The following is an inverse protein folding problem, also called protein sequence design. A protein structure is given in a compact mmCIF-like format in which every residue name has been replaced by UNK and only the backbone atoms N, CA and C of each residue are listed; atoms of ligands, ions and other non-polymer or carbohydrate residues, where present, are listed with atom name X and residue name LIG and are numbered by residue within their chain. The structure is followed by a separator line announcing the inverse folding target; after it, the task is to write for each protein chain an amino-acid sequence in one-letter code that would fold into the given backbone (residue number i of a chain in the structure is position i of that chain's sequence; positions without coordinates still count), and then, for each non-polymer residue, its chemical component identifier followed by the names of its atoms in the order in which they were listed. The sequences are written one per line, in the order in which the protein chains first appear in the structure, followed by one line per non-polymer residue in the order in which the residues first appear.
data_IF_751539879866
#
_entry.id   IF_751539879866
#
_cell.length_a   1.000
_cell.length_b   1.000
_cell.length_c   1.000
_cell.angle_alpha   90.00
_cell.angle_beta   90.00
_cell.angle_gamma   90.00
#
_symmetry.space_group_name_H-M   'P 1'
#
loop_
_entity.id
_entity.type
_entity.pdbx_description
1 polymer ?
#
# COMPACT_ATOMS: atom_id res chain seq x y z
N UNK A 1 -40.28 45.70 43.86
CA UNK A 1 -39.60 45.32 42.86
C UNK A 1 -39.32 46.64 41.93
N UNK A 2 -39.20 47.65 41.83
CA UNK A 2 -39.17 48.85 41.15
C UNK A 2 -37.90 49.22 42.19
N UNK A 3 -37.66 49.51 43.56
CA UNK A 3 -36.52 49.88 43.94
C UNK A 3 -35.11 48.86 43.48
N UNK A 4 -35.64 47.55 43.70
CA UNK A 4 -34.74 46.47 42.51
C UNK A 4 -34.19 47.17 41.69
N UNK A 5 -34.74 47.10 40.42
CA UNK A 5 -34.80 47.56 39.31
C UNK A 5 -33.92 48.82 38.52
N UNK A 6 -34.22 49.54 40.19
CA UNK A 6 -33.78 51.04 40.21
C UNK A 6 -31.97 50.66 40.50
N UNK A 7 -31.81 49.97 41.55
CA UNK A 7 -30.67 49.64 42.19
C UNK A 7 -29.72 48.79 41.06
N UNK A 8 -30.49 47.74 40.63
CA UNK A 8 -29.24 47.12 39.42
C UNK A 8 -29.38 48.44 38.32
N UNK A 9 -30.16 49.31 37.78
CA UNK A 9 -29.91 50.29 36.96
C UNK A 9 -28.92 51.31 36.97
N UNK A 10 -28.85 51.51 38.58
CA UNK A 10 -27.55 52.44 38.55
C UNK A 10 -26.09 51.74 38.69
N UNK A 11 -26.35 50.51 39.36
CA UNK A 11 -25.00 49.90 39.68
C UNK A 11 -24.80 48.78 38.32
N UNK A 12 -25.04 49.14 37.23
CA UNK A 12 -25.39 48.33 36.47
C UNK A 12 -23.33 47.71 35.88
N UNK A 13 -22.59 48.62 35.83
CA UNK A 13 -21.07 48.41 35.33
C UNK A 13 -20.36 47.09 36.58
N UNK A 14 -20.76 48.05 37.99
CA UNK A 14 -20.14 47.22 39.16
C UNK A 14 -20.79 46.03 39.05
N UNK A 15 -22.12 45.55 39.04
CA UNK A 15 -22.58 43.71 39.14
C UNK A 15 -21.98 43.64 37.47
N UNK A 16 -21.65 44.17 36.25
CA UNK A 16 -20.89 43.05 35.37
C UNK A 16 -19.50 42.79 36.18
N UNK A 17 -18.90 44.18 36.42
CA UNK A 17 -17.34 43.45 36.77
C UNK A 17 -17.29 42.34 37.94
N UNK A 18 -18.07 42.47 38.92
CA UNK A 18 -18.30 41.39 39.65
C UNK A 18 -18.78 39.77 39.30
N UNK A 19 -19.70 40.15 38.33
CA UNK A 19 -20.18 39.20 37.61
C UNK A 19 -19.09 38.05 36.59
N UNK A 20 -18.42 39.13 35.94
CA UNK A 20 -17.45 39.00 35.18
C UNK A 20 -16.16 38.32 36.16
N UNK A 21 -15.91 38.75 37.38
CA UNK A 21 -14.98 38.02 37.88
C UNK A 21 -14.95 37.01 38.43
N UNK A 22 -16.93 37.12 38.77
CA UNK A 22 -16.91 35.57 40.08
C UNK A 22 -17.08 34.34 38.73
N UNK A 23 -17.22 34.66 37.25
CA UNK A 23 -17.17 33.69 36.02
C UNK A 23 -15.82 33.39 36.38
N UNK A 24 -14.99 34.30 35.93
CA UNK A 24 -13.31 33.79 35.62
C UNK A 24 -13.20 32.81 36.82
N UNK A 25 -13.20 33.58 38.25
CA UNK A 25 -12.93 32.73 39.38
C UNK A 25 -13.59 31.19 39.25
N UNK A 26 -14.79 30.90 39.20
CA UNK A 26 -15.44 29.90 39.06
C UNK A 26 -14.50 28.60 37.98
N UNK A 27 -14.64 29.44 36.58
CA UNK A 27 -13.46 28.30 35.57
C UNK A 27 -12.58 27.96 36.00
N UNK A 28 -11.50 28.89 36.75
CA UNK A 28 -10.44 29.12 37.14
C UNK A 28 -10.26 27.89 38.51
N UNK A 29 -10.87 28.05 39.03
CA UNK A 29 -11.31 27.21 40.39
C UNK A 29 -11.78 25.50 39.53
N UNK A 30 -12.53 25.23 38.85
CA UNK A 30 -12.83 23.93 38.21
C UNK A 30 -12.06 23.20 37.07
N UNK A 31 -11.01 24.39 36.15
CA UNK A 31 -10.54 24.01 35.35
C UNK A 31 -9.70 22.20 35.51
N UNK A 32 -9.35 21.90 36.25
CA UNK A 32 -8.85 20.97 36.50
C UNK A 32 -9.56 19.87 35.93
N UNK A 33 -11.05 19.87 36.96
CA UNK A 33 -11.85 19.10 37.27
C UNK A 33 -12.47 18.72 36.07
N UNK A 34 -12.94 20.19 35.36
CA UNK A 34 -13.76 20.01 34.22
C UNK A 34 -12.65 19.26 32.88
N UNK A 35 -11.40 19.35 32.59
CA UNK A 35 -10.51 19.17 31.91
C UNK A 35 -10.47 17.69 31.99
N UNK A 36 -10.17 17.34 32.99
CA UNK A 36 -9.96 15.63 33.57
C UNK A 36 -11.19 14.85 32.69
N UNK A 37 -12.53 15.27 33.55
CA UNK A 37 -13.20 14.59 33.27
C UNK A 37 -14.02 14.88 31.77
N UNK A 38 -13.52 15.90 31.33
CA UNK A 38 -14.03 15.80 29.43
C UNK A 38 -13.21 14.69 29.23
N UNK A 39 -12.03 14.83 29.05
CA UNK A 39 -10.90 13.83 28.59
C UNK A 39 -10.79 12.57 28.92
N UNK A 40 -11.58 12.46 29.79
CA UNK A 40 -11.84 11.24 30.52
C UNK A 40 -12.89 10.25 29.62
N UNK A 41 -13.92 11.01 29.78
CA UNK A 41 -15.31 10.73 28.98
C UNK A 41 -15.17 10.76 27.16
N UNK A 42 -14.29 11.49 26.49
CA UNK A 42 -13.87 11.29 24.84
C UNK A 42 -12.70 10.29 25.32
N UNK A 43 -11.90 10.13 26.29
CA UNK A 43 -10.75 8.82 26.36
C UNK A 43 -12.15 7.59 26.15
N UNK A 44 -13.05 7.35 27.21
CA UNK A 44 -13.98 6.43 26.96
C UNK A 44 -14.95 6.24 25.56
N UNK A 45 -14.83 6.74 24.82
CA UNK A 45 -15.64 7.01 23.65
C UNK A 45 -14.82 6.81 22.53
N UNK A 46 -13.19 7.33 22.89
CA UNK A 46 -12.30 6.57 21.41
C UNK A 46 -11.90 5.21 21.89
N UNK A 47 -11.33 4.77 22.94
CA UNK A 47 -10.83 3.70 23.32
C UNK A 47 -11.82 2.65 24.27
N UNK A 48 -12.53 1.80 23.52
CA UNK A 48 -13.81 0.82 23.79
C UNK A 48 -12.65 -0.52 24.20
N UNK A 49 -12.34 -0.85 25.28
CA UNK A 49 -11.55 -1.85 25.51
C UNK A 49 -10.10 -2.05 26.58
N UNK A 50 -10.11 -3.12 27.06
CA UNK A 50 -8.97 -3.06 28.49
C UNK A 50 -7.36 -2.66 27.59
N UNK A 51 -6.95 -3.05 26.79
CA UNK A 51 -5.46 -2.85 26.40
C UNK A 51 -5.15 -1.19 25.59
N UNK A 52 -6.29 -0.13 26.48
CA UNK A 52 -5.80 1.24 25.89
C UNK A 52 -6.34 1.81 26.97
N UNK A 53 -5.70 1.32 28.54
CA UNK A 53 -5.74 2.00 29.77
C UNK A 53 -4.73 3.41 29.81
N UNK A 54 -3.89 2.40 29.18
CA UNK A 54 -2.46 3.22 29.04
C UNK A 54 -2.32 4.32 27.93
N UNK A 55 -3.28 4.23 26.96
CA UNK A 55 -3.08 5.01 25.62
C UNK A 55 -4.65 6.16 26.35
N UNK A 56 -5.19 5.71 26.89
CA UNK A 56 -6.32 6.38 27.65
C UNK A 56 -5.51 7.89 28.66
N UNK A 57 -4.55 7.19 29.50
CA UNK A 57 -3.67 7.71 30.67
C UNK A 57 -3.05 9.22 29.54
N UNK A 58 -2.19 7.84 28.95
CA UNK A 58 -1.13 9.46 27.86
C UNK A 58 -1.85 10.34 27.23
N UNK A 59 -3.10 10.08 27.24
CA UNK A 59 -3.97 11.30 26.13
C UNK A 59 -4.27 12.20 27.46
N UNK A 60 -5.12 11.54 28.39
CA UNK A 60 -5.17 12.73 29.75
C UNK A 60 -4.05 13.54 30.06
N UNK A 61 -2.86 13.07 30.36
CA UNK A 61 -1.82 13.47 30.48
C UNK A 61 -1.33 14.65 30.02
N UNK A 62 -1.17 14.02 28.39
CA UNK A 62 -0.59 15.16 27.52
C UNK A 62 -1.52 16.35 27.47
N UNK A 63 -3.29 16.28 27.35
CA UNK A 63 -4.16 17.28 27.31
C UNK A 63 -4.61 17.69 28.05
N UNK A 64 -4.69 17.48 29.34
CA UNK A 64 -4.87 18.01 30.81
C UNK A 64 -4.52 19.65 30.93
N UNK A 65 -3.34 20.07 30.60
CA UNK A 65 -3.01 21.23 31.07
C UNK A 65 -3.17 22.63 29.65
N UNK A 66 -3.17 21.53 28.55
CA UNK A 66 -3.93 22.81 27.22
C UNK A 66 -5.13 22.90 27.90
N UNK A 67 -5.97 22.03 28.08
CA UNK A 67 -6.96 22.01 27.93
C UNK A 67 -7.67 22.95 29.29
N UNK A 68 -6.86 22.58 30.36
CA UNK A 68 -7.53 23.25 31.53
C UNK A 68 -6.61 25.37 31.33
N UNK A 69 -5.60 25.52 30.57
CA UNK A 69 -5.37 26.67 29.94
C UNK A 69 -6.59 27.28 29.28
N UNK A 70 -7.27 26.43 28.08
CA UNK A 70 -8.31 26.81 27.60
C UNK A 70 -9.46 27.05 28.28
N UNK A 71 -9.88 26.43 29.48
CA UNK A 71 -10.88 26.88 30.51
C UNK A 71 -10.69 28.68 31.08
N UNK A 72 -9.39 28.80 31.41
CA UNK A 72 -9.12 30.45 31.88
C UNK A 72 -8.75 30.84 30.91
N UNK A 73 -8.68 30.62 29.45
CA UNK A 73 -8.50 31.56 28.37
C UNK A 73 -9.59 32.05 27.95
N UNK A 74 -11.30 31.13 27.80
CA UNK A 74 -12.65 31.37 28.21
C UNK A 74 -12.97 32.25 29.34
N UNK A 75 -12.56 31.72 30.81
CA UNK A 75 -12.84 32.60 31.96
C UNK A 75 -12.68 33.95 32.07
N UNK A 76 -11.40 34.33 31.69
CA UNK A 76 -10.86 35.63 31.24
C UNK A 76 -11.77 36.27 30.28
N UNK A 77 -11.89 35.80 28.82
CA UNK A 77 -12.58 36.30 27.78
C UNK A 77 -13.96 37.07 28.02
N UNK A 78 -14.81 35.83 28.85
CA UNK A 78 -16.45 36.04 29.43
C UNK A 78 -16.43 36.90 30.41
N UNK A 79 -15.07 37.16 31.24
CA UNK A 79 -15.52 38.31 32.04
C UNK A 79 -14.92 39.79 31.52
N UNK A 80 -13.94 39.66 30.11
CA UNK A 80 -13.68 40.66 30.22
C UNK A 80 -14.70 41.02 28.65
N UNK A 81 -15.11 40.09 28.26
CA UNK A 81 -15.91 40.76 26.72
C UNK A 81 -17.68 41.09 27.61
N UNK A 82 -17.90 40.79 28.92
CA UNK A 82 -19.49 41.43 29.13
C UNK A 82 -18.76 42.90 29.51
N UNK A 83 -17.56 43.00 30.32
CA UNK A 83 -17.56 44.38 30.80
C UNK A 83 -17.08 45.45 28.87
N UNK A 84 -16.81 44.90 28.60
CA UNK A 84 -15.61 45.82 27.35
C UNK A 84 -15.83 45.21 25.96
N UNK A 85 -17.25 45.00 25.44
CA UNK A 85 -17.95 44.49 24.19
C UNK A 85 -16.98 44.83 22.82
N UNK A 86 -15.54 44.79 22.35
CA UNK A 86 -14.76 45.48 21.38
C UNK A 86 -14.15 44.44 20.52
N UNK A 87 -13.74 44.32 19.25
CA UNK A 87 -13.30 43.81 18.19
C UNK A 87 -12.31 43.36 19.17
N UNK A 88 -10.78 44.05 19.37
CA UNK A 88 -9.68 43.90 20.09
C UNK A 88 -9.79 42.43 20.75
N UNK A 89 -11.06 42.63 21.88
CA UNK A 89 -10.99 41.79 23.01
C UNK A 89 -11.10 39.87 22.59
N UNK A 90 -12.10 40.53 21.31
CA UNK A 90 -12.32 39.54 20.60
C UNK A 90 -10.96 38.40 19.62
N UNK A 91 -10.80 39.54 19.13
CA UNK A 91 -9.21 39.09 18.50
C UNK A 91 -7.88 38.51 19.23
N UNK A 92 -7.64 38.77 20.49
CA UNK A 92 -6.82 38.74 21.49
C UNK A 92 -7.36 37.78 21.98
N UNK A 93 -8.41 37.00 22.52
CA UNK A 93 -9.02 35.85 22.73
C UNK A 93 -8.84 34.82 21.74
N UNK A 94 -9.53 35.07 20.31
CA UNK A 94 -9.01 33.97 19.12
C UNK A 94 -6.99 33.53 19.31
N UNK A 95 -6.59 34.61 19.15
CA UNK A 95 -5.07 34.65 19.39
C UNK A 95 -4.78 33.37 20.45
N UNK A 96 -5.28 33.55 21.55
CA UNK A 96 -4.93 32.67 22.70
C UNK A 96 -5.84 31.08 22.57
N UNK A 97 -6.59 30.96 21.97
CA UNK A 97 -7.05 29.83 21.68
C UNK A 97 -6.08 28.96 21.13
N UNK A 98 -5.55 30.00 19.86
CA UNK A 98 -5.24 29.46 18.76
C UNK A 98 -3.58 28.67 19.65
N UNK A 99 -3.06 29.70 20.41
CA UNK A 99 -2.10 28.97 21.11
C UNK A 99 -1.94 27.89 21.83
N UNK A 100 -3.23 28.05 22.78
CA UNK A 100 -3.41 26.86 23.44
C UNK A 100 -3.82 25.75 22.67
N UNK A 101 -4.11 25.37 21.31
CA UNK A 101 -4.54 24.63 20.80
C UNK A 101 -3.77 23.96 20.00
N UNK A 102 -2.58 24.80 19.46
CA UNK A 102 -1.28 24.81 19.15
C UNK A 102 -0.44 24.09 19.91
N UNK A 103 -0.37 24.46 21.13
CA UNK A 103 0.51 23.90 22.14
C UNK A 103 -0.19 22.42 22.82
N UNK A 104 -1.39 22.26 22.71
CA UNK A 104 -2.19 20.92 23.08
C UNK A 104 -1.77 20.00 22.00
N UNK A 105 -2.00 20.25 20.38
CA UNK A 105 -1.42 19.71 19.87
C UNK A 105 -0.06 18.63 19.42
N UNK A 106 0.75 19.82 19.81
CA UNK A 106 2.22 19.63 20.06
C UNK A 106 2.62 19.06 21.06
N UNK A 107 2.05 19.11 21.87
CA UNK A 107 2.50 18.01 23.41
C UNK A 107 1.63 16.63 23.03
N UNK A 108 0.66 16.50 22.35
CA UNK A 108 0.06 15.44 21.91
C UNK A 108 0.84 14.57 21.07
N UNK A 109 1.31 15.29 19.96
CA UNK A 109 2.33 14.66 19.29
C UNK A 109 3.61 14.10 19.82
N UNK A 110 4.12 15.01 20.87
CA UNK A 110 4.96 14.71 21.71
C UNK A 110 5.04 13.60 22.68
N UNK A 111 4.31 12.93 23.11
CA UNK A 111 4.26 12.11 23.81
C UNK A 111 3.80 11.27 23.74
N UNK A 112 2.48 11.21 22.52
CA UNK A 112 1.75 10.18 22.16
C UNK A 112 2.09 9.51 20.65
N UNK A 113 2.70 10.05 20.27
CA UNK A 113 2.51 9.38 18.61
C UNK A 113 3.25 7.97 18.86
N UNK A 114 4.47 7.94 19.32
CA UNK A 114 5.09 6.22 20.00
C UNK A 114 4.05 5.46 20.04
N UNK A 115 2.50 5.59 21.00
CA UNK A 115 1.56 5.17 21.32
C UNK A 115 0.89 4.42 20.13
N UNK A 116 0.68 5.80 19.17
CA UNK A 116 -0.21 5.18 17.75
C UNK A 116 0.82 4.18 16.61
N UNK A 117 2.03 4.80 16.53
CA UNK A 117 2.60 3.72 15.68
C UNK A 117 3.20 2.11 16.54
N UNK A 118 2.89 1.76 17.29
CA UNK A 118 3.54 0.77 17.84
C UNK A 118 2.73 -0.36 17.49
N UNK A 119 3.00 -1.12 16.25
CA UNK A 119 2.17 -1.53 16.15
C UNK A 119 3.10 -3.32 15.98
N UNK A 120 3.35 -4.07 17.13
CA UNK A 120 4.20 -4.90 17.10
C UNK A 120 4.81 -5.03 17.92
N UNK A 121 4.67 -6.44 18.69
CA UNK A 121 5.84 -6.61 20.15
C UNK A 121 6.98 -6.89 19.56
N UNK A 122 7.57 -7.23 18.16
CA UNK A 122 9.50 -8.29 18.03
C UNK A 122 9.84 -6.68 16.59
N UNK A 123 9.59 -5.66 16.95
CA UNK A 123 10.60 -4.88 15.87
C UNK A 123 12.19 -4.08 16.46
N UNK A 124 13.01 -4.01 15.73
CA UNK A 124 14.00 -3.25 16.61
C UNK A 124 13.64 -1.91 17.15
N UNK A 125 13.83 -2.06 18.40
CA UNK A 125 12.72 -1.03 19.25
C UNK A 125 13.69 0.71 19.00
N UNK A 126 15.14 0.79 18.69
CA UNK A 126 15.81 1.84 17.98
C UNK A 126 15.61 2.74 16.47
N UNK A 127 15.19 1.40 16.02
CA UNK A 127 15.03 2.55 14.64
C UNK A 127 13.69 2.66 14.80
N UNK A 128 12.92 2.37 14.86
CA UNK A 128 11.10 2.91 14.89
C UNK A 128 11.06 4.24 15.88
N UNK A 129 11.76 4.14 16.80
CA UNK A 129 11.44 5.31 17.69
C UNK A 129 12.25 6.79 16.69
N UNK A 130 13.58 6.54 16.10
CA UNK A 130 14.13 7.53 15.51
C UNK A 130 12.98 7.85 14.25
N UNK A 131 12.51 7.12 13.62
CA UNK A 131 11.43 7.57 12.20
C UNK A 131 9.99 8.33 12.91
N UNK A 132 9.70 7.42 14.06
CA UNK A 132 8.60 7.76 14.50
C UNK A 132 9.10 9.75 15.37
N UNK A 133 9.85 9.90 15.82
CA UNK A 133 10.42 11.31 16.21
C UNK A 133 10.77 12.26 15.01
N UNK A 134 11.08 11.57 13.99
CA UNK A 134 11.30 12.33 12.48
C UNK A 134 10.24 13.16 12.60
N UNK A 135 8.84 12.13 12.01
CA UNK A 135 7.45 12.26 11.88
C UNK A 135 6.88 13.17 12.64
N UNK A 136 7.38 12.73 13.70
CA UNK A 136 6.55 14.14 14.81
C UNK A 136 6.99 15.38 14.80
N UNK A 137 8.13 15.64 14.74
CA UNK A 137 9.07 16.57 14.60
C UNK A 137 8.67 17.57 13.12
N UNK A 138 7.85 17.11 12.19
CA UNK A 138 7.94 17.38 10.65
C UNK A 138 6.45 17.84 11.02
N UNK A 139 5.09 16.98 11.55
CA UNK A 139 4.14 17.13 12.30
C UNK A 139 4.48 18.69 12.73
N UNK A 140 4.68 18.56 13.88
CA UNK A 140 4.92 20.08 14.92
C UNK A 140 5.06 21.11 13.98
N UNK A 141 6.25 21.05 13.32
CA UNK A 141 6.64 22.12 11.86
C UNK A 141 5.20 22.62 11.66
N UNK A 142 4.52 21.39 10.85
CA UNK A 142 3.33 21.65 9.98
C UNK A 142 2.42 23.00 10.81
N UNK A 143 1.85 22.38 12.45
CA UNK A 143 1.29 22.69 13.46
C UNK A 143 1.57 24.32 13.50
N UNK A 144 2.70 24.34 13.71
CA UNK A 144 3.18 26.11 14.13
C UNK A 144 3.20 26.60 13.29
N UNK A 145 3.61 26.12 12.09
CA UNK A 145 3.35 26.88 10.57
C UNK A 145 1.81 27.82 10.57
N UNK A 146 1.03 27.08 10.94
CA UNK A 146 -0.59 27.06 10.95
C UNK A 146 -0.76 28.02 11.77
N UNK A 147 -0.37 27.41 12.89
CA UNK A 147 -0.57 28.93 14.24
C UNK A 147 -0.04 30.00 13.70
N UNK A 148 0.99 30.18 13.04
CA UNK A 148 1.99 31.51 12.98
C UNK A 148 0.63 32.41 11.69
N UNK A 149 0.50 31.93 11.06
CA UNK A 149 -0.78 32.00 9.88
C UNK A 149 -1.56 32.32 10.27
N UNK A 150 -2.17 31.59 10.96
CA UNK A 150 -3.69 32.13 11.42
C UNK A 150 -3.36 33.16 12.79
N UNK A 151 -2.55 33.32 12.99
CA UNK A 151 -2.35 34.63 14.20
C UNK A 151 -2.25 35.99 13.74
N UNK A 152 -1.36 35.67 12.19
CA UNK A 152 -1.11 36.96 11.83
C UNK A 152 -1.93 37.55 11.18
N UNK A 153 -2.71 36.60 10.35
CA UNK A 153 -4.36 36.52 10.07
C UNK A 153 -5.87 37.50 10.50
N UNK A 154 -4.76 37.20 12.07
CA UNK A 154 -5.89 37.82 13.11
C UNK A 154 -5.46 39.07 13.60
N UNK A 155 -4.35 39.59 13.41
CA UNK A 155 -3.55 40.68 13.11
C UNK A 155 -3.44 41.60 12.55
N UNK A 156 -4.90 41.43 11.15
CA UNK A 156 -4.39 42.23 9.75
C UNK A 156 -3.58 41.79 9.13
N UNK A 157 -2.88 40.99 8.83
CA UNK A 157 -1.66 40.82 7.90
C UNK A 157 -2.39 40.24 6.81
N UNK A 158 -1.93 40.62 5.59
CA UNK A 158 -2.02 39.71 4.38
C UNK A 158 -1.23 38.18 4.03
N UNK A 159 -2.08 37.35 4.61
CA UNK A 159 -1.29 35.93 4.28
C UNK A 159 -1.06 35.37 3.51
N UNK A 160 -2.54 35.80 2.17
CA UNK A 160 -2.40 35.13 0.88
C UNK A 160 -1.25 34.90 -0.25
N UNK A 161 0.06 35.45 -0.11
CA UNK A 161 1.11 34.90 -0.76
C UNK A 161 1.71 34.27 -0.22
N UNK A 162 1.65 33.88 1.38
CA UNK A 162 2.18 32.65 1.89
C UNK A 162 1.52 31.18 1.96
N UNK A 163 0.47 31.66 2.07
CA UNK A 163 -0.83 30.36 1.85
C UNK A 163 -0.51 29.55 0.08
N UNK A 164 -0.66 30.66 -0.66
CA UNK A 164 0.14 30.48 -2.26
C UNK A 164 1.03 29.70 -2.60
N UNK A 165 2.36 30.62 -1.95
CA UNK A 165 3.57 30.00 -1.68
C UNK A 165 3.93 28.65 -0.73
N UNK A 166 2.83 28.17 0.23
CA UNK A 166 2.99 27.11 0.63
C UNK A 166 2.06 25.88 0.14
N UNK A 167 1.43 26.86 -0.77
CA UNK A 167 0.37 25.60 -1.86
C UNK A 167 1.47 25.39 -3.19
N UNK A 168 2.35 25.93 -3.61
CA UNK A 168 3.13 25.77 -4.80
C UNK A 168 4.40 24.76 -4.07
N UNK A 169 4.88 24.69 -2.96
CA UNK A 169 6.10 24.06 -1.82
C UNK A 169 5.10 22.79 -1.81
N UNK A 170 4.11 22.60 -1.33
CA UNK A 170 3.30 21.50 -0.99
C UNK A 170 2.93 20.46 -2.64
N UNK A 171 2.62 21.20 -3.67
CA UNK A 171 2.57 20.64 -5.10
C UNK A 171 4.25 20.31 -5.44
N UNK A 172 5.53 20.86 -5.01
CA UNK A 172 7.03 20.03 -5.71
C UNK A 172 7.06 19.10 -4.30
N UNK A 173 7.05 19.59 -3.29
CA UNK A 173 7.01 18.10 -2.20
C UNK A 173 6.33 17.08 -2.71
N UNK A 174 4.73 16.82 -3.04
CA UNK A 174 3.81 15.93 -3.39
C UNK A 174 4.78 15.31 -4.46
N UNK A 175 5.02 16.14 -5.47
CA UNK A 175 5.80 15.54 -6.83
C UNK A 175 7.07 14.72 -6.44
N UNK A 176 7.70 14.94 -5.69
CA UNK A 176 9.08 14.56 -5.23
C UNK A 176 8.30 13.55 -4.07
N UNK A 177 7.60 13.20 -3.37
CA UNK A 177 7.42 11.97 -2.69
C UNK A 177 6.29 10.98 -3.25
N UNK A 178 5.81 11.19 -4.57
CA UNK A 178 5.09 9.99 -5.80
C UNK A 178 5.65 9.08 -5.68
N UNK A 179 6.72 9.08 -5.99
CA UNK A 179 6.93 7.01 -5.83
C UNK A 179 7.03 6.63 -5.03
N UNK A 180 7.79 7.13 -3.45
CA UNK A 180 7.39 6.55 -2.02
C UNK A 180 5.96 6.53 -1.76
N UNK A 181 5.38 7.52 -1.99
CA UNK A 181 3.57 7.01 -1.88
C UNK A 181 2.44 5.90 -2.80
N UNK A 182 3.33 6.17 -3.88
CA UNK A 182 3.15 4.71 -5.14
C UNK A 182 3.56 3.58 -4.73
N UNK A 183 4.58 3.21 -4.37
CA UNK A 183 4.87 2.15 -3.75
C UNK A 183 4.40 1.44 -2.39
N UNK A 184 3.86 2.53 -1.30
CA UNK A 184 2.85 2.36 -0.56
C UNK A 184 1.49 1.53 -0.73
N UNK A 185 0.72 2.44 -1.89
CA UNK A 185 -0.05 2.39 -2.21
C UNK A 185 -0.25 0.84 -3.07
N UNK A 186 0.82 0.81 -3.93
CA UNK A 186 1.04 -0.15 -4.59
C UNK A 186 1.17 -1.59 -3.18
N UNK A 187 2.03 -1.60 -2.54
CA UNK A 187 1.95 -2.64 -1.37
C UNK A 187 0.87 -2.87 -0.77
N UNK A 188 -0.37 -1.88 -0.29
CA UNK A 188 -1.68 -2.00 0.40
C UNK A 188 -2.50 -2.79 -1.37
N UNK A 189 -2.21 -3.01 -2.33
CA UNK A 189 -3.02 -3.14 -3.34
C UNK A 189 -2.77 -4.95 -3.30
N UNK A 190 -1.16 -5.05 -3.55
CA UNK A 190 -0.93 -6.96 -3.37
C UNK A 190 -1.05 -7.68 -2.01
N UNK A 191 -1.48 -6.75 -1.08
CA UNK A 191 -2.13 -7.35 0.30
C UNK A 191 -3.27 -7.60 0.40
N UNK A 192 -3.97 -6.50 -0.20
CA UNK A 192 -5.74 -6.64 -0.69
C UNK A 192 -6.22 -7.64 -1.56
N UNK A 193 -5.57 -7.33 -3.10
CA UNK A 193 -6.16 -7.98 -3.72
C UNK A 193 -5.73 -9.25 -4.12
N UNK A 194 -4.20 -9.55 -3.29
CA UNK A 194 -3.48 -11.07 -3.56
C UNK A 194 -3.05 -11.59 -4.61
N UNK A 195 -2.53 -11.01 -5.82
CA UNK A 195 -1.96 -11.52 -7.25
C UNK A 195 -0.88 -12.43 -6.93
N UNK A 196 -0.60 -12.65 -5.82
CA UNK A 196 0.38 -13.53 -5.23
C UNK A 196 0.55 -13.48 -3.49
N UNK A 197 0.77 -14.45 -3.11
CA UNK A 197 1.39 -14.66 -1.35
C UNK A 197 2.57 -14.87 -1.51
N UNK A 198 3.14 -14.88 -0.25
CA UNK A 198 4.31 -15.41 -0.04
C UNK A 198 4.64 -17.31 -0.30
N UNK A 199 6.17 -17.46 -0.61
CA UNK A 199 6.03 -18.33 -1.20
C UNK A 199 5.50 -19.13 -2.32
N UNK A 200 4.89 -18.08 -2.75
CA UNK A 200 4.33 -18.46 -4.41
C UNK A 200 5.64 -17.67 -5.53
N UNK A 201 5.81 -18.73 -6.61
CA UNK A 201 6.22 -18.69 -7.20
C UNK A 201 5.74 -17.76 -8.63
N UNK A 202 6.20 -16.73 -8.70
CA UNK A 202 6.12 -15.39 -9.74
C UNK A 202 6.96 -14.88 -11.07
N UNK A 203 6.19 -15.35 -11.97
CA UNK A 203 7.01 -14.26 -13.24
C UNK A 203 6.37 -12.81 -13.47
N UNK A 204 7.48 -11.89 -13.66
CA UNK A 204 7.47 -10.71 -14.54
C UNK A 204 8.40 -10.59 -15.46
N UNK A 205 8.30 -9.04 -16.40
CA UNK A 205 9.28 -9.15 -17.61
C UNK A 205 10.59 -8.93 -17.07
N UNK A 206 10.86 -8.73 -16.16
CA UNK A 206 12.27 -8.25 -15.62
C UNK A 206 12.78 -9.35 -14.54
N UNK A 207 11.95 -10.33 -13.92
CA UNK A 207 12.45 -11.45 -12.87
C UNK A 207 11.65 -12.14 -12.52
N UNK A 208 11.99 -13.57 -11.84
CA UNK A 208 11.10 -14.90 -11.65
C UNK A 208 11.80 -14.90 -10.60
N UNK A 209 11.02 -15.93 -9.25
CA UNK A 209 11.29 -15.96 -8.31
C UNK A 209 10.26 -16.38 -7.31
N UNK A 210 10.62 -17.05 -6.32
CA UNK A 210 9.54 -17.41 -4.88
C UNK A 210 9.57 -15.92 -4.80
N UNK A 211 8.44 -15.52 -4.19
CA UNK A 211 8.06 -14.32 -2.62
C UNK A 211 8.83 -14.64 -1.71
N UNK A 212 9.62 -14.03 -1.10
CA UNK A 212 9.89 -14.25 0.12
C UNK A 212 9.32 -13.68 1.15
N UNK A 213 9.06 -12.45 1.04
CA UNK A 213 8.52 -11.28 1.73
C UNK A 213 7.87 -10.18 0.84
N UNK A 214 6.77 -9.43 1.64
CA UNK A 214 6.25 -8.64 0.99
C UNK A 214 6.26 -7.18 1.98
N UNK A 215 6.58 -5.98 2.06
CA UNK A 215 6.35 -5.35 3.30
C UNK A 215 5.87 -3.80 2.35
N UNK A 216 5.49 -2.92 3.16
CA UNK A 216 4.67 -1.97 2.44
C UNK A 216 5.46 -0.88 1.86
N UNK A 217 6.91 -1.48 1.56
CA UNK A 217 7.58 -0.38 0.20
C UNK A 217 7.81 -1.08 -0.90
N UNK A 218 7.81 -2.98 -0.77
CA UNK A 218 9.03 -3.50 -1.82
C UNK A 218 8.83 -4.77 -1.27
N UNK A 219 8.54 -5.66 -2.00
CA UNK A 219 8.43 -7.26 -2.26
C UNK A 219 10.07 -7.95 -2.89
N UNK A 220 10.09 -9.10 -1.29
CA UNK A 220 11.62 -9.74 -2.11
C UNK A 220 11.59 -10.79 -2.47
N UNK A 221 12.14 -11.12 -3.79
CA UNK A 221 12.04 -12.17 -4.40
C UNK A 221 13.30 -13.23 -4.28
N UNK A 222 13.39 -14.48 -4.17
CA UNK A 222 14.22 -15.40 -4.48
C UNK A 222 14.58 -15.78 -5.83
N UNK A 223 15.23 -15.60 -6.32
CA UNK A 223 15.49 -16.13 -7.87
C UNK A 223 16.02 -18.07 -7.91
N UNK A 224 15.91 -18.81 -8.69
CA UNK A 224 16.10 -19.82 -8.94
C UNK A 224 17.88 -20.06 -8.95
N UNK A 225 18.58 -18.79 -8.88
CA UNK A 225 20.03 -18.99 -8.51
C UNK A 225 20.31 -18.08 -7.03
N UNK A 226 19.38 -18.60 -6.42
CA UNK A 226 19.13 -18.16 -4.58
C UNK A 226 19.58 -16.92 -3.87
N UNK A 227 19.75 -16.03 -5.11
CA UNK A 227 19.96 -14.42 -4.89
C UNK A 227 18.53 -13.88 -4.49
N UNK A 228 18.52 -12.80 -3.67
CA UNK A 228 17.67 -12.70 -3.19
C UNK A 228 17.15 -10.90 -3.73
N UNK A 229 16.28 -10.63 -4.39
CA UNK A 229 15.89 -9.23 -5.00
C UNK A 229 14.84 -8.73 -4.75
N UNK A 230 15.58 -7.66 -4.60
CA UNK A 230 14.21 -5.93 -3.41
C UNK A 230 13.36 -5.44 -5.23
N UNK A 231 12.09 -5.75 -5.04
CA UNK A 231 11.53 -5.24 -6.35
C UNK A 231 10.47 -4.14 -5.49
N UNK A 232 10.76 -2.60 -6.38
CA UNK A 232 10.00 -1.63 -5.52
C UNK A 232 7.97 -2.22 -6.02
N UNK A 233 7.55 -2.35 -4.68
CA UNK A 233 5.97 -2.80 -5.26
C UNK A 233 5.62 -2.08 -6.42
N UNK A 234 5.28 -0.90 -6.65
CA UNK A 234 5.26 -0.27 -7.90
C UNK A 234 5.31 -1.07 -9.11
N UNK A 235 6.53 -1.57 -9.49
CA UNK A 235 7.30 -1.96 -10.54
C UNK A 235 6.58 -3.05 -10.46
N UNK A 236 5.52 -4.39 -9.57
CA UNK A 236 5.33 -4.99 -9.43
C UNK A 236 3.54 -4.82 -9.83
N UNK A 237 3.13 -4.02 -9.24
CA UNK A 237 1.71 -3.80 -9.57
C UNK A 237 1.62 -2.60 -11.18
N UNK A 238 2.71 -2.43 -11.60
CA UNK A 238 2.36 -1.45 -13.22
C UNK A 238 2.32 -2.81 -14.15
N UNK A 239 3.29 -3.45 -13.84
CA UNK A 239 3.29 -5.55 -14.90
C UNK A 239 2.86 -5.90 -15.07
N UNK A 240 2.65 -6.89 -15.82
CA UNK A 240 1.88 -7.69 -15.69
C UNK A 240 2.80 -9.15 -15.09
N UNK A 241 2.03 -9.79 -14.05
CA UNK A 241 2.20 -10.75 -13.11
C UNK A 241 1.64 -12.15 -13.77
N UNK A 242 3.01 -12.83 -13.93
CA UNK A 242 2.58 -14.40 -14.38
C UNK A 242 2.38 -15.64 -13.15
N UNK A 243 1.51 -15.69 -12.26
CA UNK A 243 1.54 -16.53 -11.34
C UNK A 243 1.58 -18.00 -11.58
N UNK A 244 2.80 -18.37 -11.39
CA UNK A 244 3.20 -20.09 -12.11
C UNK A 244 2.82 -20.80 -10.74
N UNK A 245 2.84 -20.64 -9.68
CA UNK A 245 2.40 -21.44 -8.49
C UNK A 245 0.94 -21.85 -8.86
N UNK A 246 0.23 -21.11 -9.44
CA UNK A 246 -1.80 -21.46 -9.72
C UNK A 246 -1.74 -21.57 -10.87
N UNK A 247 -0.68 -22.50 -11.72
CA UNK A 247 -1.03 -22.68 -12.28
C UNK A 247 -1.71 -24.52 -12.41
N UNK A 248 -3.15 -24.56 -13.03
CA UNK A 248 -3.77 -26.16 -12.77
C UNK A 248 -2.84 -27.31 -14.03
N UNK A 249 -2.47 -26.71 -14.95
CA UNK A 249 -2.23 -27.48 -16.19
C UNK A 249 -0.82 -27.03 -16.77
N UNK A 250 -0.15 -27.66 -17.48
CA UNK A 250 1.05 -27.39 -18.01
C UNK A 250 0.78 -27.58 -19.20
N UNK A 251 1.32 -26.70 -20.27
CA UNK A 251 1.06 -27.00 -21.62
C UNK A 251 2.54 -28.02 -22.26
N UNK A 252 2.10 -28.81 -22.72
CA UNK A 252 3.43 -29.47 -23.85
C UNK A 252 2.89 -28.93 -25.40
N UNK A 253 3.85 -28.32 -25.70
CA UNK A 253 3.92 -27.56 -27.21
C UNK A 253 5.21 -28.69 -27.79
N UNK A 254 5.02 -29.29 -28.81
CA UNK A 254 5.93 -30.43 -29.18
C UNK A 254 6.00 -29.60 -31.12
N UNK A 255 6.92 -29.68 -31.82
CA UNK A 255 7.03 -29.51 -33.12
C UNK A 255 7.70 -30.28 -33.34
N UNK A 256 8.09 -31.45 -34.56
CA UNK A 256 9.24 -32.15 -35.20
C UNK A 256 8.88 -32.03 -36.65
N UNK A 257 10.06 -31.91 -37.50
CA UNK A 257 9.54 -32.52 -39.26
C UNK A 257 10.25 -33.97 -39.64
N UNK A 258 9.00 -33.98 -40.62
CA UNK A 258 9.57 -35.62 -41.05
C UNK A 258 9.90 -35.03 -42.62
N UNK A 259 10.61 -35.78 -43.67
CA UNK A 259 11.07 -35.80 -44.35
C UNK A 259 9.85 -35.78 -45.44
N UNK A 260 10.25 -34.82 -47.29
CA UNK A 260 9.19 -34.46 -47.80
C UNK A 260 8.84 -35.49 -48.64
N UNK A 261 9.69 -36.98 -48.97
CA UNK A 261 10.05 -37.90 -49.27
C UNK A 261 8.54 -39.03 -48.51
N UNK A 262 8.51 -38.42 -47.43
CA UNK A 262 7.10 -39.18 -46.83
C UNK A 262 5.59 -39.02 -47.29
N UNK A 263 5.09 -40.05 -47.83
CA UNK A 263 3.83 -40.21 -48.25
C UNK A 263 2.73 -39.28 -47.24
N UNK A 264 1.43 -38.78 -48.08
CA UNK A 264 0.21 -38.11 -47.01
C UNK A 264 -0.22 -39.31 -46.17
N UNK A 265 -0.48 -40.21 -46.36
CA UNK A 265 -1.17 -41.34 -45.98
C UNK A 265 -0.33 -41.70 -45.05
N UNK A 266 1.40 -41.70 -45.07
CA UNK A 266 2.24 -41.90 -43.62
C UNK A 266 2.17 -40.83 -42.77
N UNK A 267 2.19 -39.43 -43.01
CA UNK A 267 1.62 -38.48 -42.45
C UNK A 267 0.55 -38.34 -41.66
N UNK A 268 -0.66 -38.69 -42.04
CA UNK A 268 -1.80 -38.85 -41.53
C UNK A 268 -2.42 -40.00 -40.41
N UNK A 269 -1.19 -41.24 -40.97
CA UNK A 269 -1.05 -42.24 -39.78
C UNK A 269 -0.34 -42.11 -38.57
N UNK A 270 0.61 -41.55 -38.75
CA UNK A 270 1.76 -41.01 -37.90
C UNK A 270 0.77 -39.87 -37.17
N UNK A 271 0.06 -38.97 -36.99
CA UNK A 271 -1.18 -38.23 -36.78
C UNK A 271 -1.76 -38.80 -35.77
N UNK A 272 -2.51 -39.51 -36.17
CA UNK A 272 -3.95 -40.28 -36.09
C UNK A 272 -3.12 -41.28 -34.46
N UNK A 273 -1.95 -41.95 -35.20
CA UNK A 273 -1.51 -42.64 -33.38
C UNK A 273 -0.84 -42.00 -32.73
N UNK A 274 -0.20 -40.81 -32.99
CA UNK A 274 0.50 -39.66 -31.88
C UNK A 274 -1.16 -39.53 -30.96
N UNK A 275 -2.17 -39.00 -31.98
CA UNK A 275 -3.40 -38.29 -31.07
C UNK A 275 -3.66 -39.96 -30.07
N UNK A 276 -4.00 -41.02 -30.86
CA UNK A 276 -4.48 -42.20 -29.45
C UNK A 276 -3.64 -42.43 -28.79
N UNK A 277 -2.37 -42.23 -28.85
CA UNK A 277 -1.33 -42.58 -27.54
C UNK A 277 -1.78 -41.31 -27.05
N UNK A 278 -1.62 -39.96 -27.17
CA UNK A 278 -2.10 -38.75 -26.08
C UNK A 278 -3.40 -39.01 -25.19
N UNK A 279 -4.21 -39.26 -26.05
CA UNK A 279 -5.77 -39.96 -25.91
C UNK A 279 -5.90 -40.69 -24.19
N UNK A 280 -5.17 -42.32 -24.96
CA UNK A 280 -5.18 -43.02 -23.94
C UNK A 280 -4.28 -42.58 -22.92
N UNK A 281 -3.38 -41.85 -22.89
CA UNK A 281 -2.24 -41.39 -21.70
C UNK A 281 -3.01 -40.63 -20.36
N UNK A 282 -3.26 -40.79 -19.33
CA UNK A 282 -3.82 -40.82 -18.10
C UNK A 282 -3.64 -39.29 -17.82
N UNK A 283 -2.12 -39.31 -17.63
CA UNK A 283 -1.66 -37.89 -17.16
C UNK A 283 -1.79 -36.74 -18.30
N UNK A 284 -2.35 -36.66 -19.78
CA UNK A 284 -2.75 -35.71 -20.31
C UNK A 284 -4.18 -35.51 -20.52
N UNK A 285 -4.85 -33.72 -20.41
CA UNK A 285 -5.92 -33.83 -20.39
C UNK A 285 -6.50 -34.15 -22.05
N UNK A 286 -7.62 -34.38 -22.25
CA UNK A 286 -8.48 -34.81 -23.31
C UNK A 286 -8.61 -33.89 -24.13
N UNK A 287 -8.94 -32.73 -23.30
CA UNK A 287 -8.98 -31.26 -24.14
C UNK A 287 -8.54 -29.96 -23.62
N UNK A 288 -7.80 -29.05 -24.21
CA UNK A 288 -7.42 -29.16 -26.05
C UNK A 288 -6.46 -30.43 -26.35
N UNK A 289 -6.64 -31.40 -27.07
CA UNK A 289 -5.53 -31.84 -27.53
C UNK A 289 -5.99 -31.77 -29.18
N UNK A 290 -4.20 -31.34 -30.30
CA UNK A 290 -4.15 -31.03 -31.16
C UNK A 290 -3.21 -31.38 -31.78
N UNK A 291 -3.09 -32.34 -33.33
CA UNK A 291 -1.76 -32.82 -33.44
C UNK A 291 -2.06 -32.46 -35.10
N UNK A 292 -1.32 -31.67 -35.74
CA UNK A 292 -1.75 -31.66 -37.14
C UNK A 292 -0.42 -31.02 -38.09
N UNK A 293 -0.17 -31.08 -39.52
CA UNK A 293 0.55 -30.68 -39.79
C UNK A 293 1.02 -28.94 -39.66
N UNK A 294 1.21 -28.46 -39.02
CA UNK A 294 2.11 -26.62 -39.06
C UNK A 294 2.69 -25.80 -39.47
N UNK A 295 3.34 -26.33 -40.99
CA UNK A 295 4.60 -25.91 -41.84
C UNK A 295 4.84 -26.44 -43.11
N UNK A 296 4.83 -26.54 -44.09
CA UNK A 296 5.93 -26.99 -45.05
C UNK A 296 7.01 -26.04 -44.92
N UNK A 297 8.43 -26.63 -44.12
CA UNK A 297 9.43 -25.66 -44.37
C UNK A 297 10.85 -25.76 -45.14
N UNK A 298 11.87 -25.15 -45.31
CA UNK A 298 12.81 -25.67 -46.41
C UNK A 298 13.37 -27.03 -46.37
N UNK A 299 13.44 -28.16 -45.42
CA UNK A 299 13.91 -29.21 -45.46
C UNK A 299 12.88 -30.41 -44.97
N UNK A 300 11.81 -30.08 -44.23
CA UNK A 300 10.87 -30.63 -43.38
C UNK A 300 9.44 -30.15 -43.73
N UNK A 301 8.68 -31.29 -43.16
CA UNK A 301 7.19 -31.34 -43.29
C UNK A 301 6.98 -31.23 -41.50
N UNK A 302 6.51 -30.16 -41.29
CA UNK A 302 6.77 -30.10 -40.10
C UNK A 302 4.80 -29.70 -39.38
N UNK A 303 5.15 -31.14 -37.96
CA UNK A 303 3.79 -31.24 -37.04
C UNK A 303 4.08 -30.85 -35.59
N UNK A 304 2.59 -30.69 -35.53
CA UNK A 304 2.75 -29.86 -34.56
C UNK A 304 1.69 -30.81 -33.32
N UNK A 305 1.89 -30.11 -32.06
CA UNK A 305 1.50 -31.42 -31.07
C UNK A 305 1.43 -30.37 -29.77
N UNK A 306 0.15 -30.02 -29.46
CA UNK A 306 -0.12 -29.12 -28.58
C UNK A 306 -1.14 -29.88 -27.61
N UNK A 307 -1.24 -30.28 -26.65
CA UNK A 307 -1.85 -30.55 -25.14
C UNK A 307 -1.69 -30.61 -23.54
N UNK A 308 -2.55 -30.96 -22.89
CA UNK A 308 -1.97 -30.04 -21.38
C UNK A 308 -1.88 -32.07 -20.53
N UNK A 309 -0.76 -31.69 -19.67
CA UNK A 309 -1.07 -32.20 -18.45
C UNK A 309 -1.64 -31.62 -17.80
N UNK A 310 -2.33 -33.42 -17.00
CA UNK A 310 -3.16 -33.04 -15.62
C UNK A 310 -2.51 -32.36 -14.38
N UNK A 311 -0.91 -32.22 -14.29
CA UNK A 311 -0.52 -31.75 -13.24
C UNK A 311 0.65 -30.26 -13.20
N UNK A 312 -0.09 -29.67 -12.66
CA UNK A 312 0.97 -28.41 -12.14
C UNK A 312 2.24 -28.80 -11.91
N UNK A 313 2.90 -29.81 -10.95
CA UNK A 313 4.36 -30.10 -10.82
C UNK A 313 4.90 -30.26 -11.81
N UNK A 314 6.28 -29.51 -11.49
CA UNK A 314 7.31 -29.04 -12.86
C UNK A 314 8.11 -30.68 -12.91
N UNK A 315 8.21 -31.58 -11.98
CA UNK A 315 9.32 -32.54 -11.97
C UNK A 315 8.49 -33.75 -12.42
N UNK A 316 7.09 -33.46 -12.53
CA UNK A 316 6.21 -34.74 -12.97
C UNK A 316 6.06 -34.37 -14.23
N UNK A 317 5.68 -32.67 -14.63
CA UNK A 317 5.52 -32.64 -16.11
C UNK A 317 6.95 -33.03 -16.96
N UNK A 318 8.08 -32.76 -16.63
CA UNK A 318 9.44 -33.14 -17.40
C UNK A 318 9.40 -34.09 -17.10
N UNK A 319 9.06 -35.46 -16.85
CA UNK A 319 8.62 -36.52 -16.58
C UNK A 319 8.11 -36.98 -17.52
N UNK A 320 6.72 -36.58 -17.44
CA UNK A 320 5.56 -36.35 -19.02
C UNK A 320 6.17 -36.27 -20.15
N UNK A 321 6.73 -34.90 -20.16
CA UNK A 321 7.27 -34.58 -21.27
C UNK A 321 8.45 -35.14 -22.40
N UNK A 322 8.85 -35.96 -21.20
CA UNK A 322 10.20 -36.66 -21.72
C UNK A 322 9.75 -38.39 -22.18
N UNK A 323 8.45 -38.67 -21.67
CA UNK A 323 8.00 -39.77 -22.36
C UNK A 323 7.12 -39.53 -23.16
N UNK A 324 6.89 -38.47 -23.54
CA UNK A 324 5.99 -37.83 -24.66
C UNK A 324 6.71 -38.13 -25.53
N UNK A 325 7.96 -37.50 -25.52
CA UNK A 325 8.83 -37.29 -26.69
C UNK A 325 9.71 -38.56 -27.20
N UNK A 326 9.98 -39.87 -26.43
CA UNK A 326 10.35 -40.59 -26.64
C UNK A 326 9.48 -42.12 -27.26
N UNK A 327 8.20 -41.54 -26.74
CA UNK A 327 7.26 -42.41 -27.65
C UNK A 327 6.47 -41.72 -28.61
N UNK A 328 6.53 -40.48 -29.14
CA UNK A 328 6.35 -39.75 -30.56
C UNK A 328 7.28 -40.01 -31.10
N UNK A 329 8.48 -40.33 -31.08
CA UNK A 329 9.76 -41.17 -31.42
C UNK A 329 9.31 -42.14 -32.30
N UNK A 330 9.43 -43.28 -31.43
CA UNK A 330 8.89 -44.71 -31.48
C UNK A 330 7.81 -45.03 -32.52
N UNK A 331 6.68 -43.70 -32.62
CA UNK A 331 5.37 -43.77 -33.03
C UNK A 331 5.78 -43.56 -34.88
N UNK A 332 6.87 -42.80 -34.98
CA UNK A 332 7.42 -42.15 -35.97
C UNK A 332 8.44 -43.53 -36.90
N UNK A 333 8.97 -44.14 -35.89
CA UNK A 333 10.15 -45.21 -36.64
C UNK A 333 9.12 -46.57 -36.70
N UNK A 334 8.37 -47.22 -35.81
CA UNK A 334 7.17 -47.81 -36.41
C UNK A 334 6.48 -47.88 -37.56
N UNK A 335 5.94 -46.24 -38.04
CA UNK A 335 5.57 -46.30 -39.33
C UNK A 335 6.79 -45.77 -40.67
N UNK A 336 7.73 -46.10 -40.13
CA UNK A 336 8.67 -45.90 -41.49
C UNK A 336 8.51 -44.78 -41.81
N UNK A 337 8.58 -43.75 -41.07
CA UNK A 337 8.77 -42.62 -41.28
C UNK A 337 10.35 -42.03 -40.54
N UNK A 338 10.92 -40.99 -41.61
CA UNK A 338 12.31 -40.69 -41.24
C UNK A 338 12.06 -39.14 -41.15
N UNK A 339 12.82 -39.14 -39.30
CA UNK A 339 12.64 -37.11 -38.92
C UNK A 339 13.59 -36.55 -40.30
N UNK A 340 13.51 -35.31 -40.46
CA UNK A 340 14.19 -34.46 -41.68
C UNK A 340 15.27 -33.97 -40.98
N UNK A 341 16.63 -33.79 -41.62
CA UNK A 341 17.38 -33.31 -41.42
C UNK A 341 18.12 -32.21 -42.16
N UNK A 342 18.48 -31.36 -41.64
CA UNK A 342 19.04 -29.80 -42.35
C UNK A 342 19.65 -30.46 -43.71
N UNK A 343 18.99 -30.56 -44.82
CA UNK A 343 19.56 -31.00 -46.43
C UNK A 343 20.39 -29.72 -46.95
N UNK A 344 21.46 -29.89 -47.63
CA UNK A 344 22.03 -28.57 -48.96
C UNK A 344 21.85 -29.55 -50.24
N UNK A 345 21.71 -28.80 -51.13
CA UNK A 345 21.69 -29.52 -52.23
C UNK A 345 23.21 -28.85 -52.72
N UNK A 346 24.65 -29.43 -52.92
CA UNK A 346 26.07 -29.23 -53.45
C UNK A 346 25.61 -29.62 -55.04
N UNK A 347 26.09 -28.47 -55.74
CA UNK A 347 26.37 -28.59 -57.04
C UNK A 347 27.72 -28.53 -57.07
N UNK A 348 28.17 -29.70 -57.58
CA UNK A 348 29.94 -29.88 -57.91
C UNK A 348 30.24 -29.37 -59.41
N UNK A 349 31.04 -28.52 -59.99
CA UNK A 349 31.38 -28.22 -60.96
C UNK A 349 33.07 -28.67 -61.03
N UNK A 350 33.04 -30.16 -61.74
CA UNK A 350 34.48 -30.16 -62.28
C UNK A 350 34.51 -29.64 -63.49
N UNK A 351 35.68 -28.21 -63.14
CA UNK A 351 36.72 -27.84 -63.92
C UNK A 351 37.35 -28.76 -64.77
N UNK A 352 37.18 -29.37 -66.62
CA UNK A 352 38.15 -29.71 -67.21
C UNK A 352 39.31 -28.60 -67.45
#
# INVERSE_FOLDING_TARGET
MDEFKLFISENSDIIKIIGGALIFFVMFLLRNKLSTIILKLTGKVIFNKEDKEHKRKSLVDSLCKPFSALFVVIGIFVGLYINIPNNTVLGSFKIAVILVLCWGIVNYLSNNLFLLFHFGENADDKMNTTAIKFISNILKIVVISFAVLMIASELGYNVNGFITGLGVGGLAISLAAKDAVSNLISGFVIVFEKPFIVGEFIQTASIQGFVEEVTMRSTKIRTLEDSVVTVPNSKLTDDAIINISRTEKRLISLEFGVEYSTSNEKIEKCKNDVKQYLVKNNNICESPLRVYVSKLDDSAINISVTCYTKTPDLDKYLNILSKVNLKIKSIIEENGVEFAFPSKTVYLQNKQ
#
